data_IF_830383987523
#
_entry.id   IF_830383987523
#
_cell.length_a   1.000
_cell.length_b   1.000
_cell.length_c   1.000
_cell.angle_alpha   90.00
_cell.angle_beta   90.00
_cell.angle_gamma   90.00
#
_symmetry.space_group_name_H-M   'P 1'
#
loop_
_entity.id
_entity.type
_entity.pdbx_description
1 polymer ?
#
# COMPACT_ATOMS: atom_id res chain seq x y z
N UNK A 1 37.29 -7.86 20.58
CA UNK A 1 36.17 -6.87 19.84
C UNK A 1 35.30 -7.34 19.19
N UNK A 2 33.86 -7.64 20.10
CA UNK A 2 32.90 -7.88 18.68
C UNK A 2 32.21 -7.18 17.85
N UNK A 3 32.40 -6.64 16.77
CA UNK A 3 32.04 -5.82 15.75
C UNK A 3 30.03 -6.50 15.52
N UNK A 4 29.34 -5.91 16.29
CA UNK A 4 27.78 -5.98 16.01
C UNK A 4 27.68 -5.51 14.59
N UNK A 5 27.91 -6.78 13.50
CA UNK A 5 27.39 -6.90 12.25
C UNK A 5 26.11 -6.31 12.15
N UNK A 6 25.66 -5.30 11.79
CA UNK A 6 24.43 -4.71 11.75
C UNK A 6 23.09 -5.75 11.11
N UNK A 7 22.53 -6.22 11.48
CA UNK A 7 21.83 -7.14 11.00
C UNK A 7 20.61 -6.16 9.41
N UNK A 8 21.19 -6.49 8.19
CA UNK A 8 20.11 -5.70 7.37
C UNK A 8 19.02 -6.01 7.48
N UNK A 9 17.74 -6.17 8.72
CA UNK A 9 16.92 -6.60 8.91
C UNK A 9 16.21 -5.60 7.76
N UNK A 10 15.95 -6.64 6.76
CA UNK A 10 14.93 -6.38 5.96
C UNK A 10 13.35 -5.33 6.25
N UNK A 11 13.47 -3.80 6.20
CA UNK A 11 12.45 -3.11 7.04
C UNK A 11 11.00 -3.27 6.91
N UNK A 12 10.47 -4.56 7.22
CA UNK A 12 9.16 -5.23 7.43
C UNK A 12 8.39 -3.86 8.12
N UNK A 13 8.69 -2.93 8.91
CA UNK A 13 8.10 -1.52 9.52
C UNK A 13 8.51 -0.98 8.42
N UNK A 14 9.21 -0.54 7.86
CA UNK A 14 9.71 0.84 6.58
C UNK A 14 8.60 0.44 5.46
N UNK A 15 8.40 -0.97 5.07
CA UNK A 15 7.33 -1.39 4.49
C UNK A 15 6.23 -0.86 4.45
N UNK A 16 5.81 -1.43 5.78
CA UNK A 16 4.46 -1.37 5.55
C UNK A 16 3.72 0.34 6.28
N UNK A 17 4.56 1.45 6.78
CA UNK A 17 4.94 2.64 6.73
C UNK A 17 4.72 3.25 5.20
N UNK A 18 4.89 2.82 4.70
CA UNK A 18 4.98 3.38 2.72
C UNK A 18 4.09 2.83 2.54
N UNK A 19 3.68 1.71 2.29
CA UNK A 19 1.70 0.99 1.77
C UNK A 19 1.24 1.40 2.32
N UNK A 20 1.02 1.96 3.73
CA UNK A 20 -0.17 2.50 4.74
C UNK A 20 0.23 3.89 4.48
N UNK A 21 0.99 4.59 4.20
CA UNK A 21 1.14 5.96 3.78
C UNK A 21 0.69 6.02 2.19
N UNK A 22 0.35 5.41 1.27
CA UNK A 22 0.30 4.78 0.07
C UNK A 22 -1.24 4.76 -0.28
N UNK A 23 -1.55 3.55 0.84
CA UNK A 23 -3.06 3.13 1.02
C UNK A 23 -4.08 3.44 1.44
N UNK A 24 -3.63 4.66 2.67
CA UNK A 24 -4.91 5.47 3.19
C UNK A 24 -5.48 6.66 2.16
N UNK A 25 -4.81 7.47 1.68
CA UNK A 25 -5.05 8.25 0.50
C UNK A 25 -5.73 7.87 -0.57
N UNK A 26 -5.61 6.44 -1.20
CA UNK A 26 -5.78 5.65 -1.79
C UNK A 26 -7.54 4.93 -1.53
N UNK A 27 -7.54 4.39 -0.96
CA UNK A 27 -8.86 4.03 -0.07
C UNK A 27 -9.79 5.52 0.26
N UNK A 28 -9.03 6.54 0.89
CA UNK A 28 -10.46 7.66 1.03
C UNK A 28 -10.66 8.10 0.02
N UNK A 29 -9.82 8.08 -1.27
CA UNK A 29 -10.12 9.01 -2.71
C UNK A 29 -11.15 7.88 -3.71
N UNK A 30 -11.11 6.43 -3.42
CA UNK A 30 -12.04 5.34 -3.71
C UNK A 30 -13.51 5.74 -3.10
N UNK A 31 -13.25 5.48 -1.76
CA UNK A 31 -14.50 5.83 -0.83
C UNK A 31 -15.46 7.49 -1.40
N UNK A 32 -14.59 8.90 -1.20
CA UNK A 32 -15.41 9.76 -1.92
C UNK A 32 -15.84 9.44 -3.29
N UNK A 33 -15.37 9.15 -4.46
CA UNK A 33 -15.39 8.49 -5.63
C UNK A 33 -16.78 7.47 -5.43
N UNK A 34 -16.68 6.60 -4.99
CA UNK A 34 -17.91 5.71 -4.55
C UNK A 34 -19.50 6.09 -3.79
N UNK A 35 -18.75 6.99 -2.52
CA UNK A 35 -19.59 6.73 -1.98
C UNK A 35 -21.07 7.78 -3.10
N UNK A 36 -21.04 8.99 -3.27
CA UNK A 36 -21.87 9.77 -4.43
C UNK A 36 -22.53 8.57 -5.30
N UNK A 37 -21.59 7.90 -5.94
CA UNK A 37 -22.36 6.73 -6.80
C UNK A 37 -23.28 5.95 -6.09
N UNK A 38 -23.22 5.48 -5.04
CA UNK A 38 -23.81 4.25 -4.37
C UNK A 38 -24.67 4.46 -3.05
N UNK A 39 -25.15 6.12 -2.90
CA UNK A 39 -26.11 6.54 -2.31
C UNK A 39 -26.94 5.86 -1.61
N UNK A 40 -27.84 4.81 -2.54
CA UNK A 40 -29.19 4.45 -2.02
C UNK A 40 -28.55 2.88 -1.72
N UNK A 41 -27.20 2.40 -1.63
CA UNK A 41 -26.42 1.18 -1.57
C UNK A 41 -26.31 0.40 0.12
N UNK A 42 -26.70 -0.66 0.26
CA UNK A 42 -26.31 -1.06 1.48
C UNK A 42 -25.01 -0.99 1.56
N UNK A 43 -24.10 -0.94 2.43
CA UNK A 43 -23.02 -1.10 2.92
C UNK A 43 -22.05 -2.14 2.70
N UNK A 44 -22.90 -3.47 2.45
CA UNK A 44 -22.66 -5.08 1.98
C UNK A 44 -22.04 -4.89 0.24
N UNK A 45 -22.94 -3.91 -0.33
CA UNK A 45 -23.13 -3.91 -1.77
C UNK A 45 -21.54 -2.62 -1.76
N UNK A 46 -21.51 -1.40 -1.47
CA UNK A 46 -20.15 -0.58 -0.88
C UNK A 46 -19.29 -1.35 -1.24
N UNK A 47 -19.13 -1.88 -0.04
CA UNK A 47 -18.04 -2.63 0.30
C UNK A 47 -17.48 -3.74 -0.78
N UNK A 48 -18.68 -4.46 -1.40
CA UNK A 48 -17.97 -5.51 -2.59
C UNK A 48 -17.89 -4.94 -3.73
N UNK A 49 -17.54 -3.51 -3.95
CA UNK A 49 -16.99 -3.01 -4.95
C UNK A 49 -15.54 -2.66 -4.44
N UNK A 50 -15.58 -1.48 -3.02
CA UNK A 50 -14.46 -1.11 -2.64
C UNK A 50 -13.51 -1.69 -2.57
N UNK A 51 -13.63 -3.14 -1.85
CA UNK A 51 -12.70 -4.50 -1.62
C UNK A 51 -11.88 -4.49 -2.88
N UNK A 52 -12.66 -5.01 -3.84
CA UNK A 52 -11.75 -5.36 -5.05
C UNK A 52 -10.98 -4.11 -5.97
N UNK A 53 -11.66 -3.13 -5.89
CA UNK A 53 -10.97 -2.36 -6.62
C UNK A 53 -9.92 -1.82 -5.55
N UNK A 54 -9.51 -1.37 -4.78
CA UNK A 54 -8.90 -1.55 -3.48
C UNK A 54 -7.12 -2.58 -4.16
N UNK A 55 -7.68 -3.89 -3.43
CA UNK A 55 -6.74 -4.55 -3.86
C UNK A 55 -6.54 -4.74 -5.14
N UNK A 56 -7.08 -4.77 -6.21
CA UNK A 56 -6.21 -4.78 -7.33
C UNK A 56 -5.50 -3.48 -7.40
N UNK A 57 -5.80 -2.34 -7.18
CA UNK A 57 -4.80 -1.25 -7.33
C UNK A 57 -3.37 -1.05 -6.30
N UNK A 58 -3.88 -1.81 -4.70
CA UNK A 58 -2.66 -2.31 -4.13
C UNK A 58 -1.88 -3.49 -4.84
N UNK A 59 -2.06 -4.38 -5.86
CA UNK A 59 -1.44 -5.48 -6.37
C UNK A 59 -0.80 -4.65 -7.60
N UNK A 60 -1.29 -4.47 -8.08
CA UNK A 60 -0.69 -3.97 -9.74
C UNK A 60 -0.35 -2.21 -9.47
N UNK A 61 -0.59 -1.55 -8.52
CA UNK A 61 -0.20 -0.16 -8.46
C UNK A 61 0.68 -0.02 -7.53
N UNK A 62 0.49 -0.13 -6.07
CA UNK A 62 1.05 0.16 -4.96
C UNK A 62 2.10 -0.14 -4.92
N UNK A 63 2.12 -1.76 -4.64
CA UNK A 63 3.00 -2.87 -4.26
C UNK A 63 4.40 -2.47 -5.06
N UNK A 64 4.28 -2.58 -6.27
CA UNK A 64 4.89 -2.71 -7.50
C UNK A 64 5.83 -1.30 -7.69
N UNK A 65 5.21 -0.12 -7.09
CA UNK A 65 5.10 1.16 -7.42
C UNK A 65 6.44 1.64 -6.12
N UNK A 66 5.75 1.10 -4.71
CA UNK A 66 6.64 1.15 -3.23
C UNK A 66 7.92 0.54 -4.15
N UNK A 67 7.93 -0.68 -4.56
CA UNK A 67 8.66 -1.86 -4.54
C UNK A 67 10.04 -1.10 -5.81
N UNK A 68 9.34 -0.64 -6.83
CA UNK A 68 9.92 -0.03 -7.96
C UNK A 68 10.67 1.78 -7.45
N UNK A 69 10.49 2.81 -6.68
CA UNK A 69 10.66 3.96 -6.18
C UNK A 69 11.50 3.13 -4.74
N UNK A 70 11.36 2.37 -3.96
CA UNK A 70 12.51 2.31 -3.39
C UNK A 70 13.45 0.80 -3.51
N UNK A 71 13.38 0.20 -4.58
CA UNK A 71 14.66 -0.55 -4.95
C UNK A 71 15.82 -0.07 -5.11
N UNK A 72 16.63 1.34 -5.08
CA UNK A 72 17.59 1.52 -4.94
C UNK A 72 17.68 2.20 -3.28
N UNK A 73 16.67 2.61 -2.63
CA UNK A 73 17.30 2.23 -0.84
C UNK A 73 17.61 0.86 -0.70
N UNK A 74 16.70 -0.38 -1.06
CA UNK A 74 16.86 -1.32 -0.71
C UNK A 74 17.77 -2.25 -1.04
N UNK A 75 18.59 -1.81 -2.39
CA UNK A 75 19.93 -1.91 -3.09
C UNK A 75 21.09 -1.29 -3.79
N UNK A 76 21.69 -1.03 -2.39
CA UNK A 76 22.86 -0.54 -2.59
C UNK A 76 23.89 -1.34 -2.81
N UNK A 77 24.40 -1.75 -3.92
CA UNK A 77 25.37 -2.17 -4.80
C UNK A 77 24.64 -3.31 -5.37
N UNK A 78 24.41 -3.56 -6.73
CA UNK A 78 25.46 -4.85 -7.93
C UNK A 78 26.89 -3.73 -8.35
#
# INVERSE_FOLDING_TARGET
MTSTAAASRFSRPRFALLVLAGVYPLITAILYAVFPLTEEWEIWQRTLVIAPLTVSIMIWGLIPGVQKTFRGFLNPAQ
#
